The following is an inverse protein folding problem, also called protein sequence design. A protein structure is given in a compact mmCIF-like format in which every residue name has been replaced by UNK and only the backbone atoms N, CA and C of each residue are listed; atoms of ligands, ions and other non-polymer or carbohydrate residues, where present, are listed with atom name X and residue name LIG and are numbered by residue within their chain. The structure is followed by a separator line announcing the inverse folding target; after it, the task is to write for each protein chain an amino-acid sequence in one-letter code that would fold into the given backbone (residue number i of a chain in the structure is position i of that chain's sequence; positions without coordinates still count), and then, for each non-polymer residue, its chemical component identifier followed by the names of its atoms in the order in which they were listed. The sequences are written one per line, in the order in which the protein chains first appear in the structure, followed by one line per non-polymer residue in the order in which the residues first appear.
data_IF_004981464140
#
_entry.id   IF_004981464140
#
_cell.length_a   1.000
_cell.length_b   1.000
_cell.length_c   1.000
_cell.angle_alpha   90.00
_cell.angle_beta   90.00
_cell.angle_gamma   90.00
#
_symmetry.space_group_name_H-M   'P 1'
#
loop_
_entity.id
_entity.type
_entity.pdbx_description
1 polymer ?
#
# COMPACT_ATOMS: atom_id res chain seq x y z
N UNK A 1 35.01 20.52 -42.38
CA UNK A 1 35.96 21.38 -41.68
C UNK A 1 35.62 22.35 -40.67
N UNK A 2 34.94 22.35 -39.52
CA UNK A 2 34.21 23.01 -38.40
C UNK A 2 35.53 24.41 -38.14
N UNK A 3 35.32 25.29 -38.11
CA UNK A 3 36.39 26.44 -37.14
C UNK A 3 34.74 27.69 -36.90
N UNK A 4 35.40 27.86 -35.62
CA UNK A 4 34.83 27.98 -34.60
C UNK A 4 36.10 29.38 -33.54
N UNK A 5 35.57 30.51 -32.82
CA UNK A 5 36.64 30.97 -32.70
C UNK A 5 36.56 30.95 -30.74
N UNK A 6 37.66 31.22 -30.34
CA UNK A 6 37.13 31.06 -28.73
C UNK A 6 38.89 31.50 -28.34
N UNK A 7 39.01 31.24 -26.57
CA UNK A 7 39.69 32.47 -25.95
C UNK A 7 41.03 31.19 -25.38
N UNK A 8 42.09 30.69 -26.01
CA UNK A 8 43.59 29.43 -25.56
C UNK A 8 44.06 30.38 -24.43
N UNK A 9 44.31 29.32 -23.76
CA UNK A 9 45.17 29.57 -22.39
C UNK A 9 45.93 28.30 -22.43
N UNK A 10 47.84 28.76 -21.79
CA UNK A 10 48.68 27.76 -22.34
C UNK A 10 49.07 26.84 -20.72
N UNK A 11 48.09 27.23 -19.99
CA UNK A 11 48.51 26.13 -18.84
C UNK A 11 49.41 26.89 -17.88
N UNK A 12 50.39 28.04 -18.41
CA UNK A 12 51.34 28.31 -17.55
C UNK A 12 50.75 29.82 -17.30
N UNK A 13 50.26 30.95 -17.87
CA UNK A 13 50.34 32.00 -17.48
C UNK A 13 48.46 32.07 -17.88
N UNK A 14 48.36 33.27 -17.03
CA UNK A 14 46.52 33.40 -17.12
C UNK A 14 46.05 34.38 -18.30
N UNK A 15 46.66 34.50 -19.23
CA UNK A 15 47.05 35.20 -20.21
C UNK A 15 46.24 34.40 -21.26
N UNK A 16 45.04 34.97 -21.33
CA UNK A 16 43.99 34.18 -22.76
C UNK A 16 44.52 34.72 -24.14
N UNK A 17 44.61 34.04 -25.11
CA UNK A 17 44.71 34.30 -26.75
C UNK A 17 43.50 34.24 -27.14
N UNK A 18 43.11 35.27 -28.02
CA UNK A 18 42.19 35.19 -29.12
C UNK A 18 42.45 33.92 -30.47
N UNK A 19 41.83 33.07 -30.61
CA UNK A 19 42.12 32.39 -31.30
C UNK A 19 41.11 31.93 -32.13
N UNK A 20 40.98 31.27 -33.99
CA UNK A 20 40.27 30.26 -34.33
C UNK A 20 40.99 28.95 -34.51
N UNK A 21 39.89 28.08 -33.94
CA UNK A 21 40.17 26.51 -33.70
C UNK A 21 39.62 26.33 -35.02
N UNK A 22 40.09 24.90 -35.65
CA UNK A 22 39.79 24.47 -36.86
C UNK A 22 40.07 22.49 -37.33
N UNK A 23 38.96 21.87 -37.71
CA UNK A 23 38.77 20.66 -37.05
C UNK A 23 38.86 19.94 -38.42
N UNK A 24 39.65 18.82 -38.72
CA UNK A 24 40.21 18.68 -39.99
C UNK A 24 39.98 17.07 -39.72
N UNK A 25 39.12 16.77 -38.41
CA UNK A 25 38.67 15.26 -38.66
C UNK A 25 40.30 14.17 -37.93
N UNK A 26 41.42 14.84 -38.02
CA UNK A 26 42.12 13.82 -37.02
C UNK A 26 42.97 14.76 -35.94
N UNK A 27 43.32 16.16 -36.50
CA UNK A 27 44.02 17.38 -35.50
C UNK A 27 43.01 18.35 -35.44
N UNK A 28 43.38 18.97 -33.89
CA UNK A 28 42.39 20.07 -33.97
C UNK A 28 43.52 20.94 -34.47
N UNK A 29 43.20 21.91 -34.98
CA UNK A 29 44.12 23.14 -35.29
C UNK A 29 43.98 24.60 -34.55
N UNK A 30 44.59 24.98 -33.95
CA UNK A 30 44.27 26.25 -32.87
C UNK A 30 45.37 27.66 -33.48
N UNK A 31 45.11 28.64 -34.02
CA UNK A 31 45.77 29.43 -34.79
C UNK A 31 45.07 31.14 -34.19
N UNK A 32 45.68 31.76 -34.19
CA UNK A 32 45.68 33.58 -34.13
C UNK A 32 46.52 34.25 -35.38
N UNK A 33 46.11 34.90 -35.75
CA UNK A 33 46.19 35.23 -37.16
C UNK A 33 47.15 36.84 -37.01
N UNK A 34 47.04 37.47 -35.92
CA UNK A 34 47.83 38.57 -35.12
C UNK A 34 48.85 38.03 -34.74
N UNK A 35 49.21 37.53 -34.10
CA UNK A 35 50.21 36.94 -33.54
C UNK A 35 51.40 35.51 -34.50
N UNK A 36 50.67 35.24 -35.48
CA UNK A 36 51.51 34.02 -35.79
C UNK A 36 51.23 32.56 -35.15
N UNK A 37 50.83 32.76 -33.79
CA UNK A 37 50.42 31.47 -33.35
C UNK A 37 49.79 30.04 -33.65
N UNK A 38 50.42 29.57 -33.78
CA UNK A 38 49.71 28.08 -34.45
C UNK A 38 50.00 26.87 -33.47
N UNK A 39 48.87 25.72 -33.21
CA UNK A 39 49.42 24.78 -32.57
C UNK A 39 48.68 23.50 -33.36
N UNK A 40 48.90 22.44 -33.44
CA UNK A 40 48.34 21.46 -33.99
C UNK A 40 48.37 20.55 -32.77
N UNK A 41 47.11 19.85 -32.43
CA UNK A 41 46.78 18.90 -31.52
C UNK A 41 45.99 17.44 -31.94
N UNK A 42 46.57 16.59 -31.87
CA UNK A 42 45.78 14.96 -32.32
C UNK A 42 44.61 15.08 -31.85
N UNK A 43 43.69 14.79 -31.97
CA UNK A 43 41.80 14.95 -31.65
C UNK A 43 42.14 13.43 -30.48
N UNK A 44 43.13 12.54 -30.38
CA UNK A 44 43.30 11.92 -29.33
C UNK A 44 43.72 12.49 -27.84
N UNK A 45 44.43 13.55 -28.07
CA UNK A 45 45.23 14.64 -27.25
C UNK A 45 43.72 15.66 -26.56
N UNK A 46 43.00 15.46 -27.11
CA UNK A 46 41.22 16.76 -26.78
C UNK A 46 40.63 16.03 -26.03
N UNK A 47 40.37 16.71 -24.68
CA UNK A 47 39.38 16.25 -23.93
C UNK A 47 38.61 17.30 -23.79
N UNK A 48 36.81 17.27 -24.03
CA UNK A 48 35.94 18.55 -24.03
C UNK A 48 35.02 17.77 -22.70
N UNK A 49 35.35 19.05 -22.13
CA UNK A 49 34.45 18.91 -21.03
C UNK A 49 32.62 18.81 -20.98
N UNK A 50 32.41 17.73 -20.37
CA UNK A 50 30.77 17.66 -20.24
C UNK A 50 30.25 18.85 -20.23
N UNK A 51 29.09 19.33 -21.19
CA UNK A 51 28.20 20.69 -20.78
C UNK A 51 27.69 20.70 -19.70
N UNK A 52 27.13 21.79 -18.70
CA UNK A 52 26.76 21.84 -17.38
C UNK A 52 26.03 23.14 -17.98
N UNK A 53 24.56 22.63 -18.26
CA UNK A 53 23.75 23.62 -19.03
C UNK A 53 24.44 24.79 -19.90
N UNK A 54 24.24 26.46 -19.41
CA UNK A 54 24.50 27.59 -21.04
C UNK A 54 25.77 28.04 -21.00
N UNK A 55 26.80 27.25 -19.61
CA UNK A 55 27.95 27.86 -19.61
C UNK A 55 29.08 27.49 -20.81
N UNK A 56 30.10 28.41 -20.75
CA UNK A 56 30.95 28.33 -21.96
C UNK A 56 31.46 27.28 -21.75
N UNK A 57 32.05 26.73 -22.94
CA UNK A 57 32.58 25.04 -23.15
C UNK A 57 33.71 24.94 -22.95
N UNK A 58 34.63 24.29 -22.06
CA UNK A 58 35.93 23.92 -22.55
C UNK A 58 36.82 22.66 -22.81
N UNK A 59 37.54 23.26 -23.73
CA UNK A 59 38.57 22.04 -24.73
C UNK A 59 39.17 22.10 -23.65
N UNK A 60 39.73 21.14 -22.94
CA UNK A 60 41.30 20.86 -22.45
C UNK A 60 42.14 19.77 -23.56
N UNK A 61 43.48 20.20 -23.26
CA UNK A 61 44.72 20.15 -24.21
C UNK A 61 45.61 19.16 -23.27
N UNK A 62 46.10 17.59 -23.75
CA UNK A 62 46.57 16.93 -22.69
C UNK A 62 48.63 17.49 -22.55
N UNK A 63 48.70 18.55 -22.61
CA UNK A 63 49.64 19.73 -22.17
C UNK A 63 49.52 20.55 -20.79
N UNK A 64 47.95 20.34 -20.73
CA UNK A 64 47.45 21.09 -19.60
C UNK A 64 46.76 22.59 -20.18
N UNK A 65 46.96 22.99 -21.55
CA UNK A 65 46.48 23.78 -22.12
C UNK A 65 44.79 23.61 -22.25
N UNK A 66 44.04 24.78 -22.50
CA UNK A 66 42.48 25.26 -22.45
C UNK A 66 41.96 25.94 -23.45
N UNK A 67 41.09 25.70 -23.84
CA UNK A 67 39.75 26.70 -24.59
C UNK A 67 38.99 27.02 -24.53
N UNK A 68 38.52 27.98 -24.20
CA UNK A 68 37.05 28.31 -24.07
C UNK A 68 36.40 29.28 -24.77
N UNK A 69 34.98 28.43 -25.07
CA UNK A 69 34.26 29.43 -26.31
C UNK A 69 32.57 29.01 -26.03
N UNK A 70 32.14 30.06 -26.14
CA UNK A 70 30.81 30.23 -26.44
C UNK A 70 30.12 29.38 -27.18
N UNK A 71 30.29 29.08 -28.54
CA UNK A 71 30.03 28.43 -30.04
C UNK A 71 29.86 26.70 -29.43
N UNK A 72 28.79 26.44 -28.66
CA UNK A 72 27.92 25.56 -28.47
C UNK A 72 28.00 24.44 -29.39
N UNK A 73 27.74 25.25 -30.40
CA UNK A 73 27.15 24.09 -31.53
C UNK A 73 28.09 23.66 -32.33
N UNK A 74 29.70 24.29 -32.51
CA UNK A 74 30.70 24.28 -33.00
C UNK A 74 31.41 22.78 -32.20
N UNK A 75 31.62 22.97 -30.91
CA UNK A 75 31.90 22.51 -30.04
C UNK A 75 30.95 20.88 -29.62
N UNK A 76 29.99 21.06 -30.11
CA UNK A 76 28.84 19.32 -29.90
C UNK A 76 29.27 18.95 -31.36
N UNK A 77 29.47 19.57 -32.65
CA UNK A 77 30.09 19.14 -33.29
C UNK A 77 31.68 18.26 -34.00
N UNK A 78 32.10 18.85 -32.72
CA UNK A 78 33.61 18.46 -32.56
C UNK A 78 33.15 16.85 -31.43
N UNK A 79 32.48 17.24 -30.44
CA UNK A 79 32.32 16.07 -29.67
C UNK A 79 32.01 14.84 -30.80
N UNK A 80 30.47 15.06 -31.34
CA UNK A 80 30.28 13.97 -32.18
C UNK A 80 31.43 13.25 -32.77
N UNK A 81 32.32 14.09 -33.19
CA UNK A 81 33.68 13.45 -34.12
C UNK A 81 34.42 12.80 -33.35
N UNK A 82 35.10 13.33 -32.04
CA UNK A 82 35.65 13.07 -30.98
C UNK A 82 35.20 11.53 -30.19
N UNK A 83 34.06 11.42 -30.46
CA UNK A 83 33.44 9.87 -29.98
C UNK A 83 34.09 9.49 -28.84
N UNK A 84 34.02 10.38 -27.70
CA UNK A 84 34.84 10.18 -26.23
C UNK A 84 33.90 10.25 -24.98
N UNK A 85 32.41 10.46 -25.14
CA UNK A 85 31.97 10.76 -24.38
C UNK A 85 30.40 10.91 -24.93
N UNK A 86 30.12 8.96 -25.06
CA UNK A 86 28.78 8.33 -24.61
C UNK A 86 27.89 8.70 -23.29
N UNK A 87 28.05 8.84 -22.21
CA UNK A 87 27.43 9.32 -21.24
C UNK A 87 27.34 10.94 -21.14
N UNK A 88 27.74 11.79 -21.88
CA UNK A 88 26.93 12.88 -22.05
C UNK A 88 25.78 12.93 -23.32
N UNK A 89 26.20 12.03 -24.02
CA UNK A 89 25.27 12.23 -25.48
C UNK A 89 23.96 11.18 -24.55
N UNK A 90 24.07 10.40 -23.77
CA UNK A 90 22.85 9.97 -22.96
C UNK A 90 22.10 10.29 -22.30
N UNK A 91 22.90 11.50 -21.67
CA UNK A 91 22.50 12.68 -20.47
C UNK A 91 21.82 13.37 -21.51
N UNK A 92 22.13 14.34 -22.66
CA UNK A 92 21.45 15.10 -23.47
C UNK A 92 20.15 14.35 -24.14
N UNK A 93 20.48 12.79 -24.50
CA UNK A 93 19.46 12.60 -24.61
C UNK A 93 18.13 12.30 -23.34
N UNK A 94 18.43 11.96 -22.47
CA UNK A 94 17.61 11.86 -21.11
C UNK A 94 16.95 13.71 -20.69
N UNK A 95 17.68 14.19 -21.17
CA UNK A 95 17.67 16.18 -20.93
C UNK A 95 16.71 16.06 -22.47
N UNK A 96 16.49 15.85 -23.21
CA UNK A 96 15.63 15.89 -24.48
C UNK A 96 14.46 15.03 -24.33
N UNK A 97 14.05 14.00 -23.98
CA UNK A 97 12.46 12.97 -23.62
C UNK A 97 12.56 12.87 -21.98
N UNK A 98 13.36 13.95 -21.16
CA UNK A 98 13.10 14.13 -19.64
C UNK A 98 11.00 14.04 -19.44
N UNK A 99 10.01 14.17 -20.79
CA UNK A 99 8.67 14.02 -20.66
C UNK A 99 7.78 13.14 -20.96
N UNK A 100 8.70 12.33 -21.37
CA UNK A 100 8.59 10.60 -21.60
C UNK A 100 9.34 9.79 -20.69
N UNK A 101 10.08 10.29 -20.06
CA UNK A 101 10.55 9.70 -18.21
C UNK A 101 9.36 10.08 -17.61
N UNK A 102 9.40 11.24 -17.14
CA UNK A 102 8.07 11.01 -16.67
C UNK A 102 6.95 10.49 -16.76
N UNK A 103 6.13 10.51 -18.12
CA UNK A 103 5.14 9.83 -18.39
C UNK A 103 5.14 8.16 -17.91
N UNK A 104 6.59 8.17 -17.83
CA UNK A 104 6.41 6.45 -17.77
C UNK A 104 6.72 6.38 -16.52
N UNK A 105 7.24 7.11 -15.40
CA UNK A 105 7.22 6.94 -14.12
C UNK A 105 5.79 7.47 -14.13
N UNK A 106 4.75 7.98 -13.95
CA UNK A 106 3.24 8.11 -14.15
C UNK A 106 2.72 7.06 -14.31
N UNK A 107 3.39 6.18 -15.68
CA UNK A 107 2.27 5.21 -15.77
C UNK A 107 3.33 3.90 -14.95
N UNK A 108 3.99 3.76 -14.66
CA UNK A 108 4.80 2.92 -13.51
C UNK A 108 3.93 3.28 -12.38
N UNK A 109 4.00 4.12 -11.60
CA UNK A 109 3.11 4.50 -10.60
C UNK A 109 1.13 4.67 -10.61
N UNK A 110 0.78 4.69 -11.68
CA UNK A 110 -1.01 4.10 -11.65
C UNK A 110 -0.39 2.94 -12.25
N UNK A 111 0.12 2.18 -12.74
CA UNK A 111 0.00 0.15 -12.80
C UNK A 111 -0.20 0.00 -11.06
N UNK A 112 1.15 0.77 -10.67
CA UNK A 112 1.26 0.02 -8.85
C UNK A 112 -0.02 0.19 -8.47
N UNK A 113 -0.64 1.46 -8.43
CA UNK A 113 -1.60 1.80 -7.81
C UNK A 113 -3.20 0.77 -8.08
N UNK A 114 -3.27 0.77 -9.62
CA UNK A 114 -4.01 -0.15 -10.13
C UNK A 114 -3.90 -1.58 -9.74
N UNK A 115 -3.15 -2.06 -9.42
CA UNK A 115 -2.95 -3.28 -9.09
C UNK A 115 -2.93 -3.20 -8.02
N UNK A 116 -2.64 -2.62 -6.55
CA UNK A 116 -3.03 -2.44 -5.17
C UNK A 116 -4.62 -2.34 -4.88
N UNK A 117 -4.83 -1.50 -5.64
CA UNK A 117 -6.39 -1.15 -4.99
C UNK A 117 -7.59 -1.57 -6.11
N UNK A 118 -7.11 -1.94 -7.14
CA UNK A 118 -8.14 -3.31 -8.13
C UNK A 118 -7.73 -4.86 -8.22
N UNK A 119 -6.71 -4.69 -8.44
CA UNK A 119 -6.04 -6.07 -9.26
C UNK A 119 -6.06 -7.58 -7.79
N UNK A 120 -5.18 -6.46 -6.56
CA UNK A 120 -5.32 -7.61 -5.40
C UNK A 120 -6.50 -7.86 -4.76
N UNK A 121 -7.60 -6.63 -5.12
CA UNK A 121 -8.88 -6.92 -3.97
C UNK A 121 -9.50 -7.66 -5.07
N UNK A 122 -9.76 -7.67 -6.49
CA UNK A 122 -10.40 -8.61 -7.24
C UNK A 122 -10.25 -10.21 -7.28
N UNK A 123 -8.79 -10.37 -7.33
CA UNK A 123 -8.30 -11.63 -7.17
C UNK A 123 -8.48 -12.31 -5.54
N UNK A 124 -8.38 -11.32 -4.49
CA UNK A 124 -8.78 -11.68 -2.90
C UNK A 124 -9.91 -12.33 -2.59
N UNK A 125 -11.01 -11.54 -3.01
CA UNK A 125 -12.52 -11.50 -3.02
C UNK A 125 -12.74 -13.37 -4.13
N UNK A 126 -12.10 -13.33 -5.18
CA UNK A 126 -12.00 -14.81 -5.94
C UNK A 126 -11.42 -15.96 -5.50
N UNK A 127 -10.28 -15.35 -4.74
CA UNK A 127 -9.82 -16.80 -3.69
C UNK A 127 -10.58 -16.70 -2.66
N UNK A 128 -10.80 -15.71 -2.25
CA UNK A 128 -11.87 -16.42 -1.17
C UNK A 128 -12.67 -17.01 -0.53
N UNK A 129 -13.63 -17.15 -2.13
CA UNK A 129 -14.79 -18.14 -2.30
C UNK A 129 -14.06 -19.67 -3.22
N UNK A 130 -13.02 -19.52 -3.59
CA UNK A 130 -12.64 -20.70 -3.64
C UNK A 130 -11.60 -21.87 -2.53
N UNK A 131 -11.88 -20.54 -1.31
CA UNK A 131 -10.86 -21.75 -0.33
C UNK A 131 -12.27 -23.04 0.29
N UNK A 132 -12.01 -23.99 0.58
CA UNK A 132 -12.86 -25.35 1.17
C UNK A 132 -13.02 -25.14 2.48
N UNK A 133 -14.19 -25.28 3.16
CA UNK A 133 -14.79 -24.85 4.39
C UNK A 133 -13.97 -25.95 5.19
N UNK A 134 -13.15 -27.06 4.95
CA UNK A 134 -12.44 -27.91 5.80
C UNK A 134 -11.64 -26.81 5.97
N UNK A 135 -10.83 -26.30 5.39
CA UNK A 135 -9.37 -25.22 5.17
C UNK A 135 -9.72 -24.26 6.14
N UNK A 136 -11.17 -23.74 6.10
CA UNK A 136 -11.44 -22.44 7.17
C UNK A 136 -11.69 -22.96 8.71
N UNK A 137 -12.62 -23.93 8.46
CA UNK A 137 -12.52 -24.94 9.77
C UNK A 137 -11.47 -25.27 10.57
N UNK A 138 -10.49 -26.04 9.62
CA UNK A 138 -9.14 -26.32 10.62
C UNK A 138 -8.36 -24.62 11.05
N UNK A 139 -7.96 -24.23 10.52
CA UNK A 139 -7.59 -22.55 10.82
C UNK A 139 -8.37 -22.14 11.51
N UNK A 140 -9.62 -22.01 11.62
CA UNK A 140 -10.16 -21.25 12.93
C UNK A 140 -10.49 -21.60 13.70
N UNK A 141 -10.37 -23.43 13.99
CA UNK A 141 -10.17 -23.91 15.21
C UNK A 141 -8.82 -23.75 15.68
N UNK A 142 -7.87 -23.56 14.96
CA UNK A 142 -6.10 -23.66 15.48
C UNK A 142 -6.31 -21.71 15.88
N UNK A 143 -6.60 -21.10 15.00
CA UNK A 143 -6.36 -19.75 15.67
C UNK A 143 -7.13 -18.88 16.85
N UNK A 144 -8.65 -19.93 17.28
CA UNK A 144 -9.09 -20.29 18.27
C UNK A 144 -8.40 -20.82 19.70
N UNK A 145 -8.03 -21.70 19.68
CA UNK A 145 -7.26 -22.60 19.98
C UNK A 145 -5.36 -21.83 20.57
N UNK A 146 -5.03 -20.87 20.01
CA UNK A 146 -4.05 -19.79 20.15
C UNK A 146 -4.10 -18.78 21.04
N UNK A 147 -5.81 -18.30 20.40
CA UNK A 147 -6.51 -16.48 21.48
C UNK A 147 -6.70 -17.28 22.51
N UNK A 148 -7.55 -18.06 22.71
CA UNK A 148 -7.50 -18.97 24.16
C UNK A 148 -6.65 -19.16 24.89
N UNK A 149 -5.23 -19.54 24.35
CA UNK A 149 -3.77 -19.81 25.27
C UNK A 149 -3.59 -18.00 26.07
N UNK A 150 -4.11 -17.35 24.76
CA UNK A 150 -3.34 -15.96 25.23
C UNK A 150 -4.10 -14.65 26.01
N UNK A 151 -5.61 -15.10 25.24
CA UNK A 151 -6.40 -13.54 26.18
C UNK A 151 -8.00 -14.23 26.37
N UNK A 152 -8.15 -15.54 25.90
CA UNK A 152 -9.62 -15.90 26.44
C UNK A 152 -9.61 -16.76 27.33
N UNK A 153 -10.49 -16.66 27.94
CA UNK A 153 -10.88 -17.57 29.50
C UNK A 153 -12.30 -18.22 29.45
N UNK A 154 -12.66 -19.52 29.69
CA UNK A 154 -13.92 -19.51 29.95
C UNK A 154 -15.26 -18.52 30.07
N UNK A 155 -16.34 -18.32 29.72
CA UNK A 155 -17.25 -17.24 30.09
C UNK A 155 -17.78 -17.65 31.37
N UNK A 156 -18.30 -16.51 31.89
CA UNK A 156 -18.97 -16.34 33.63
C UNK A 156 -20.34 -15.76 33.35
N UNK A 157 -20.51 -15.78 32.17
CA UNK A 157 -21.77 -15.53 32.01
C UNK A 157 -23.02 -16.77 33.01
N UNK A 158 -23.79 -15.97 33.27
CA UNK A 158 -24.86 -17.01 33.50
C UNK A 158 -25.58 -17.41 32.88
N UNK A 159 -26.73 -18.85 32.94
CA UNK A 159 -27.66 -19.55 31.67
C UNK A 159 -28.28 -18.94 31.05
N UNK A 160 -29.56 -17.40 31.77
CA UNK A 160 -30.46 -17.29 31.20
C UNK A 160 -29.73 -16.16 30.11
N UNK A 161 -28.74 -15.72 30.50
CA UNK A 161 -28.04 -15.00 29.27
C UNK A 161 -27.36 -14.88 28.53
N UNK A 162 -26.78 -16.52 28.76
CA UNK A 162 -26.25 -17.28 27.75
C UNK A 162 -27.29 -18.04 26.51
N UNK A 163 -28.63 -18.26 27.33
CA UNK A 163 -29.90 -18.47 26.29
C UNK A 163 -30.03 -17.42 25.88
N UNK A 164 -30.68 -16.21 26.31
CA UNK A 164 -30.79 -14.93 25.51
C UNK A 164 -29.99 -14.79 24.19
N UNK A 165 -28.67 -14.53 24.41
CA UNK A 165 -28.02 -14.36 23.19
C UNK A 165 -27.89 -15.58 22.02
N UNK A 166 -27.39 -16.72 22.71
CA UNK A 166 -27.73 -17.92 21.87
C UNK A 166 -29.34 -18.00 20.98
N UNK A 167 -30.52 -17.17 21.01
CA UNK A 167 -31.95 -17.11 21.04
C UNK A 167 -31.57 -15.73 19.58
N UNK A 168 -30.83 -14.88 19.94
CA UNK A 168 -30.81 -13.66 19.25
C UNK A 168 -30.10 -13.91 17.70
N UNK A 169 -28.94 -14.60 18.02
CA UNK A 169 -28.00 -15.20 16.97
C UNK A 169 -28.95 -16.34 16.54
N UNK A 170 -29.66 -17.22 17.00
CA UNK A 170 -30.46 -18.09 16.13
C UNK A 170 -31.69 -17.40 14.90
N UNK A 171 -32.04 -16.18 16.12
CA UNK A 171 -33.22 -15.52 15.61
C UNK A 171 -32.33 -14.58 13.69
N UNK A 172 -31.32 -14.40 14.36
CA UNK A 172 -30.48 -13.94 13.01
C UNK A 172 -30.29 -14.51 12.15
N UNK A 173 -29.83 -15.95 12.72
CA UNK A 173 -29.42 -16.91 11.21
C UNK A 173 -30.35 -16.80 10.23
N UNK A 174 -31.43 -17.16 11.14
CA UNK A 174 -33.04 -17.67 10.21
C UNK A 174 -33.57 -16.46 9.41
N UNK A 175 -33.18 -15.45 9.96
CA UNK A 175 -33.60 -14.16 9.10
C UNK A 175 -32.69 -14.09 7.65
N UNK A 176 -31.27 -14.27 7.84
CA UNK A 176 -30.54 -13.55 6.90
C UNK A 176 -30.07 -15.10 6.20
N UNK A 177 -30.86 -16.36 6.50
CA UNK A 177 -30.38 -17.19 5.61
C UNK A 177 -29.23 -17.87 5.34
N UNK A 178 -28.75 -18.21 6.73
CA UNK A 178 -27.27 -19.01 7.36
C UNK A 178 -26.40 -20.20 7.28
N UNK A 179 -27.41 -20.38 5.45
CA UNK A 179 -26.81 -21.52 4.97
C UNK A 179 -25.54 -21.91 4.11
N UNK A 180 -25.00 -20.90 4.81
CA UNK A 180 -23.28 -20.47 3.51
C UNK A 180 -22.61 -21.52 4.40
N UNK A 181 -22.73 -21.18 5.82
CA UNK A 181 -21.14 -21.69 7.11
C UNK A 181 -22.24 -22.53 8.15
N UNK A 182 -21.29 -23.18 8.70
CA UNK A 182 -21.68 -23.50 10.19
C UNK A 182 -21.48 -22.74 11.32
N UNK A 183 -22.20 -22.05 11.28
CA UNK A 183 -22.26 -20.72 12.60
C UNK A 183 -22.29 -21.49 13.76
N UNK A 184 -21.43 -20.91 14.08
CA UNK A 184 -21.38 -21.21 15.96
C UNK A 184 -21.03 -19.82 16.63
N UNK A 185 -21.78 -20.06 17.77
CA UNK A 185 -21.58 -18.63 18.87
C UNK A 185 -20.66 -19.06 19.95
N UNK A 186 -19.40 -18.35 20.37
CA UNK A 186 -18.39 -18.53 21.27
C UNK A 186 -18.55 -17.94 22.22
N UNK A 187 -19.21 -17.81 23.27
CA UNK A 187 -18.61 -16.44 24.33
C UNK A 187 -17.33 -16.91 25.24
N UNK A 188 -16.82 -16.05 25.57
CA UNK A 188 -15.31 -15.74 26.40
C UNK A 188 -15.30 -14.64 27.21
N UNK A 189 -14.42 -15.14 28.41
CA UNK A 189 -14.65 -13.92 29.33
C UNK A 189 -13.03 -13.15 28.96
N UNK A 190 -12.75 -12.22 28.84
CA UNK A 190 -11.70 -11.31 28.11
C UNK A 190 -11.38 -10.10 29.10
N UNK A 191 -11.04 -10.34 29.99
CA UNK A 191 -10.70 -8.81 31.09
C UNK A 191 -9.44 -7.73 30.31
N UNK A 192 -8.70 -8.51 29.76
CA UNK A 192 -7.25 -8.03 28.80
C UNK A 192 -8.17 -7.25 27.76
N UNK A 193 -8.68 -8.20 26.90
CA UNK A 193 -9.15 -7.59 25.68
C UNK A 193 -10.70 -6.33 25.77
N UNK A 194 -11.53 -6.49 26.95
CA UNK A 194 -12.57 -5.84 27.10
C UNK A 194 -13.37 -6.49 26.38
N UNK A 195 -14.40 -5.19 26.15
CA UNK A 195 -15.35 -5.08 25.09
C UNK A 195 -15.72 -5.44 23.92
N UNK A 196 -15.44 -7.00 23.60
CA UNK A 196 -15.43 -7.04 21.92
C UNK A 196 -16.04 -7.95 21.03
N UNK A 197 -16.15 -8.29 20.16
CA UNK A 197 -16.32 -9.53 19.69
C UNK A 197 -15.58 -9.28 17.93
N UNK A 198 -15.73 -10.11 17.42
CA UNK A 198 -15.02 -10.90 16.03
C UNK A 198 -15.55 -12.74 15.40
N UNK A 199 -15.54 -12.04 14.11
CA UNK A 199 -15.68 -13.49 13.45
C UNK A 199 -14.99 -13.88 12.78
N UNK A 200 -14.87 -15.55 13.02
CA UNK A 200 -13.75 -16.25 12.65
C UNK A 200 -14.17 -16.71 11.08
N UNK A 201 -13.24 -17.16 9.99
CA UNK A 201 -13.43 -17.51 8.48
C UNK A 201 -14.41 -18.81 8.41
N UNK A 202 -14.41 -19.24 9.31
CA UNK A 202 -15.58 -20.44 9.24
C UNK A 202 -17.25 -19.85 9.68
N UNK A 203 -17.60 -19.42 10.27
CA UNK A 203 -18.58 -18.98 10.46
C UNK A 203 -18.45 -18.85 12.20
N UNK A 204 -17.18 -18.81 12.76
CA UNK A 204 -17.05 -19.00 14.59
C UNK A 204 -17.28 -17.34 15.05
N UNK A 205 -18.82 -16.79 15.65
CA UNK A 205 -18.23 -15.65 16.22
C UNK A 205 -18.16 -15.65 17.61
N UNK A 206 -17.63 -14.66 18.01
CA UNK A 206 -16.68 -14.99 19.83
C UNK A 206 -16.95 -13.59 20.30
N UNK A 207 -17.93 -13.67 21.07
CA UNK A 207 -17.99 -12.57 22.09
C UNK A 207 -17.70 -12.47 23.64
N UNK A 208 -17.19 -11.24 23.63
CA UNK A 208 -16.60 -11.46 25.02
C UNK A 208 -17.64 -11.09 25.99
N UNK A 209 -17.48 -11.34 27.25
CA UNK A 209 -18.49 -11.47 28.63
C UNK A 209 -18.65 -9.64 28.82
N UNK A 210 -17.55 -9.32 28.53
CA UNK A 210 -17.37 -7.73 29.00
C UNK A 210 -18.29 -6.85 27.87
N UNK A 211 -18.28 -7.09 26.33
CA UNK A 211 -19.05 -6.61 25.80
C UNK A 211 -20.71 -6.99 26.14
N UNK A 212 -20.74 -8.19 26.35
CA UNK A 212 -22.65 -8.44 26.96
C UNK A 212 -22.78 -7.47 27.62
N UNK A 213 -21.62 -7.60 29.27
CA UNK A 213 -22.20 -6.37 30.15
C UNK A 213 -21.77 -5.25 29.79
N UNK A 214 -21.59 -4.57 29.02
CA UNK A 214 -21.88 -3.25 27.87
C UNK A 214 -23.26 -3.09 27.39
N UNK A 215 -23.99 -3.99 27.02
CA UNK A 215 -24.91 -3.69 26.17
C UNK A 215 -25.86 -3.49 27.19
N UNK A 216 -26.61 -2.36 26.57
CA UNK A 216 -27.96 -1.64 27.42
C UNK A 216 -29.27 -2.75 27.21
N UNK A 217 -29.68 -3.79 25.70
CA UNK A 217 -30.74 -4.15 25.87
C UNK A 217 -29.77 -5.65 24.59
N UNK A 218 -30.56 -6.12 24.29
CA UNK A 218 -30.53 -7.57 23.62
C UNK A 218 -30.71 -6.83 21.92
N UNK A 219 -30.90 -5.72 21.45
CA UNK A 219 -31.00 -4.71 20.55
C UNK A 219 -29.98 -4.95 19.67
N UNK A 220 -28.98 -4.28 21.02
CA UNK A 220 -27.65 -3.55 20.72
C UNK A 220 -26.60 -4.75 20.02
N UNK A 221 -26.55 -6.20 21.06
CA UNK A 221 -26.16 -7.24 20.57
C UNK A 221 -26.58 -7.61 19.60
N UNK A 222 -28.07 -7.52 18.54
CA UNK A 222 -27.90 -8.21 17.92
C UNK A 222 -27.74 -7.54 16.52
N UNK A 223 -27.71 -6.04 16.89
CA UNK A 223 -26.42 -4.93 15.81
C UNK A 223 -25.43 -5.35 15.62
N UNK A 224 -24.43 -5.96 16.73
CA UNK A 224 -23.24 -6.54 16.81
C UNK A 224 -23.05 -7.55 16.06
N UNK A 225 -23.74 -8.63 16.15
CA UNK A 225 -23.91 -10.29 15.94
C UNK A 225 -24.30 -10.34 14.42
N UNK A 226 -25.22 -9.34 13.96
CA UNK A 226 -25.72 -8.41 12.40
C UNK A 226 -24.21 -8.54 12.08
N UNK A 227 -23.58 -7.10 12.47
CA UNK A 227 -22.21 -6.73 11.96
C UNK A 227 -21.13 -7.83 11.77
N UNK A 228 -21.15 -8.90 12.69
CA UNK A 228 -20.28 -9.72 12.90
C UNK A 228 -20.61 -10.79 11.61
N UNK A 229 -21.85 -11.17 11.64
CA UNK A 229 -22.09 -11.88 10.80
C UNK A 229 -21.87 -11.52 9.26
N UNK A 230 -21.89 -10.31 8.55
CA UNK A 230 -21.51 -9.28 7.28
C UNK A 230 -20.07 -9.51 7.37
N UNK A 231 -19.48 -9.66 8.18
CA UNK A 231 -17.78 -9.96 7.94
C UNK A 231 -17.61 -11.55 7.69
N UNK A 232 -18.80 -12.18 8.12
CA UNK A 232 -18.56 -13.45 7.66
C UNK A 232 -19.06 -14.10 6.13
N UNK A 233 -20.16 -13.49 6.06
CA UNK A 233 -20.90 -13.74 4.33
C UNK A 233 -19.79 -12.93 3.47
N UNK A 234 -19.67 -12.23 3.73
CA UNK A 234 -18.35 -11.16 2.68
C UNK A 234 -17.34 -11.76 2.91
N UNK A 235 -16.86 -12.25 3.10
CA UNK A 235 -15.45 -13.32 3.80
C UNK A 235 -14.32 -12.08 3.88
N UNK A 236 -14.92 -11.10 4.70
CA UNK A 236 -13.89 -9.93 5.00
C UNK A 236 -12.36 -10.54 5.87
N UNK A 237 -12.68 -11.19 6.54
CA UNK A 237 -11.41 -11.05 7.19
C UNK A 237 -10.08 -12.51 6.17
N UNK A 238 -10.80 -13.15 5.13
CA UNK A 238 -10.32 -13.71 4.27
C UNK A 238 -9.51 -13.27 3.20
N UNK A 239 -10.82 -12.19 2.48
CA UNK A 239 -10.25 -11.27 1.61
C UNK A 239 -8.90 -10.24 2.09
N UNK A 240 -9.31 -9.74 3.28
CA UNK A 240 -7.71 -8.98 4.38
C UNK A 240 -6.29 -9.49 4.30
N UNK A 241 -6.78 -11.22 4.51
CA UNK A 241 -5.97 -12.40 4.63
C UNK A 241 -5.04 -11.83 3.38
N UNK A 242 -5.65 -12.07 2.36
CA UNK A 242 -5.24 -12.45 0.81
C UNK A 242 -4.50 -10.82 0.50
N UNK A 243 -5.10 -9.69 0.84
CA UNK A 243 -4.48 -8.56 0.41
C UNK A 243 -3.53 -8.80 1.16
N UNK A 244 -2.91 -8.68 2.40
CA UNK A 244 -2.03 -8.88 3.57
C UNK A 244 -1.03 -9.57 3.10
N UNK A 245 -1.29 -10.43 2.75
CA UNK A 245 -0.71 -11.83 2.40
C UNK A 245 0.41 -11.66 1.41
N UNK A 246 0.36 -10.56 0.32
CA UNK A 246 0.55 -10.56 -0.90
C UNK A 246 0.68 -11.61 -1.98
N UNK A 247 0.92 -11.18 -3.21
CA UNK A 247 0.77 -11.98 -4.34
C UNK A 247 1.14 -13.07 -4.18
N UNK A 248 2.37 -13.88 -3.36
CA UNK A 248 3.05 -14.84 -2.91
C UNK A 248 1.78 -15.89 -2.59
N UNK A 249 0.94 -15.86 -1.46
CA UNK A 249 0.15 -16.64 -0.48
C UNK A 249 -1.09 -17.01 -1.67
N UNK A 250 -1.22 -16.21 -2.38
CA UNK A 250 -2.55 -16.36 -3.17
C UNK A 250 -1.99 -16.79 -4.08
N UNK A 251 -0.66 -17.12 -5.03
CA UNK A 251 -0.64 -17.89 -5.98
C UNK A 251 -0.19 -19.20 -5.10
N UNK A 252 0.21 -19.30 -3.84
CA UNK A 252 0.50 -20.54 -3.06
C UNK A 252 -0.99 -21.28 -3.19
N UNK A 253 -2.21 -20.79 -2.85
CA UNK A 253 -3.38 -20.86 -2.60
C UNK A 253 -4.08 -21.51 -3.53
N UNK A 254 -3.85 -20.60 -4.94
CA UNK A 254 -4.36 -21.49 -6.33
C UNK A 254 -3.38 -22.62 -6.64
N UNK A 255 -2.50 -22.89 -6.75
CA UNK A 255 -1.48 -24.26 -6.34
C UNK A 255 -1.89 -25.32 -5.54
N UNK A 256 -2.55 -24.85 -4.97
CA UNK A 256 -3.65 -25.86 -3.66
C UNK A 256 -2.27 -26.68 -2.73
N UNK A 257 -1.31 -25.87 -2.23
CA UNK A 257 -0.73 -26.48 -1.06
C UNK A 257 -0.70 -26.35 0.03
N UNK A 258 -0.21 -27.41 0.61
CA UNK A 258 -1.11 -27.78 2.50
C UNK A 258 -0.22 -26.82 3.31
N UNK A 259 1.18 -26.28 2.97
CA UNK A 259 1.54 -25.43 4.01
C UNK A 259 1.15 -24.40 4.48
N UNK A 260 -0.29 -23.82 2.96
CA UNK A 260 -0.75 -22.71 3.20
C UNK A 260 -1.83 -22.98 4.33
N UNK A 261 -2.29 -23.80 4.83
CA UNK A 261 -2.99 -23.80 6.17
C UNK A 261 -2.38 -23.58 7.80
N UNK A 262 -1.06 -24.01 7.66
CA UNK A 262 -0.73 -24.00 8.74
C UNK A 262 -0.15 -22.55 8.70
N UNK A 263 0.18 -21.58 7.14
CA UNK A 263 0.90 -20.20 7.42
C UNK A 263 -0.04 -19.46 7.69
N UNK A 264 -1.87 -19.77 7.28
CA UNK A 264 -3.18 -19.08 7.40
C UNK A 264 -3.43 -18.69 8.78
N UNK A 265 -2.73 -20.45 9.76
CA UNK A 265 -3.72 -19.94 10.76
C UNK A 265 -2.77 -19.72 12.15
N UNK A 266 -1.02 -19.59 11.29
CA UNK A 266 -0.53 -18.41 12.44
C UNK A 266 -0.56 -17.14 11.93
N UNK A 267 -0.82 -16.72 11.11
CA UNK A 267 -0.87 -15.29 10.41
C UNK A 267 -2.46 -14.69 10.83
N UNK A 268 -3.90 -15.50 10.81
CA UNK A 268 -4.57 -14.90 11.17
C UNK A 268 -5.02 -14.33 12.63
N UNK A 269 -4.90 -14.77 13.70
CA UNK A 269 -4.65 -14.04 15.22
C UNK A 269 -4.13 -12.82 15.02
N UNK A 270 -2.94 -12.55 14.58
CA UNK A 270 -1.88 -11.12 14.07
C UNK A 270 -2.92 -10.32 12.99
N UNK A 271 -3.68 -11.05 12.50
CA UNK A 271 -4.21 -10.27 11.17
C UNK A 271 -5.83 -9.33 12.23
N UNK A 272 -6.21 -10.59 13.11
CA UNK A 272 -7.69 -9.97 13.56
C UNK A 272 -7.36 -9.04 14.65
N UNK A 273 -6.39 -9.09 15.58
CA UNK A 273 -5.61 -8.48 16.64
C UNK A 273 -5.14 -7.35 15.84
N UNK A 274 -4.25 -7.05 15.23
CA UNK A 274 -3.69 -6.12 14.61
C UNK A 274 -3.88 -4.74 13.17
N UNK A 275 -4.53 -5.84 12.19
CA UNK A 275 -4.53 -4.99 10.88
C UNK A 275 -5.58 -4.04 11.00
N UNK A 276 -6.70 -4.54 11.81
CA UNK A 276 -7.82 -3.90 11.62
C UNK A 276 -8.72 -4.42 9.49
N UNK A 277 -10.43 -4.21 9.85
CA UNK A 277 -10.92 -3.99 8.73
C UNK A 277 -10.37 -2.71 7.90
N UNK A 278 -10.51 -3.22 6.58
CA UNK A 278 -10.67 -1.74 5.45
C UNK A 278 -12.28 -1.12 6.31
N UNK A 279 -11.64 0.49 5.96
CA UNK A 279 -13.15 1.18 5.48
C UNK A 279 -14.28 0.43 5.12
N UNK A 280 -14.08 0.40 3.67
CA UNK A 280 -15.13 -0.30 2.67
C UNK A 280 -15.82 -1.56 3.57
N UNK A 281 -15.00 -2.43 4.47
CA UNK A 281 -15.82 -3.34 4.97
C UNK A 281 -15.94 -3.11 5.98
N UNK A 282 -16.04 -2.23 6.84
CA UNK A 282 -16.76 -1.48 8.03
C UNK A 282 -18.01 -0.78 7.47
N UNK A 283 -17.80 -0.28 6.37
CA UNK A 283 -19.68 0.04 6.01
C UNK A 283 -19.90 -0.67 5.17
N UNK A 284 -19.43 -1.86 4.72
CA UNK A 284 -20.13 -3.13 4.03
C UNK A 284 -21.19 -3.96 4.78
N UNK A 285 -20.36 -3.69 6.27
CA UNK A 285 -21.11 -4.66 7.20
C UNK A 285 -22.18 -3.65 8.34
N UNK A 286 -21.70 -2.20 8.57
CA UNK A 286 -22.37 -1.44 9.29
C UNK A 286 -24.51 -1.38 8.07
N UNK A 287 -23.71 -1.36 7.17
CA UNK A 287 -25.23 -1.43 6.16
C UNK A 287 -25.56 -2.56 6.41
N UNK A 288 -24.98 -3.81 6.50
CA UNK A 288 -26.07 -5.24 6.57
C UNK A 288 -26.64 -4.98 8.31
N UNK A 289 -25.45 -4.58 9.02
CA UNK A 289 -26.61 -4.66 10.13
C UNK A 289 -28.00 -3.23 10.68
N UNK A 290 -27.66 -2.03 10.28
CA UNK A 290 -28.27 -1.10 9.87
C UNK A 290 -29.87 -1.66 9.67
N UNK A 291 -29.33 -2.31 8.17
CA UNK A 291 -31.02 -2.76 7.81
C UNK A 291 -31.09 -3.71 8.08
N UNK A 292 -30.91 -4.70 8.46
CA UNK A 292 -31.63 -5.68 9.47
C UNK A 292 -32.52 -5.15 10.41
N UNK A 293 -31.22 -4.17 11.15
CA UNK A 293 -32.26 -3.52 12.22
C UNK A 293 -33.54 -2.70 12.04
N UNK A 294 -33.42 -1.99 10.68
CA UNK A 294 -34.75 -1.30 10.36
C UNK A 294 -35.72 -2.02 10.09
N UNK A 295 -35.51 -3.52 9.16
CA UNK A 295 -36.25 -4.09 8.70
C UNK A 295 -36.99 -5.11 10.22
N UNK A 296 -36.23 -5.14 11.59
CA UNK A 296 -36.66 -5.35 12.57
C UNK A 296 -37.81 -4.83 13.16
N UNK A 297 -37.79 -2.73 13.29
CA UNK A 297 -38.57 -1.94 13.17
C UNK A 297 -37.92 -1.84 14.36
N UNK A 298 -36.38 -2.00 14.94
CA UNK A 298 -35.74 -0.94 15.82
C UNK A 298 -34.78 0.35 15.50
N UNK A 299 -34.54 0.61 14.27
CA UNK A 299 -33.86 1.46 14.01
C UNK A 299 -32.03 1.32 14.16
N UNK A 300 -31.32 1.98 14.13
CA UNK A 300 -29.72 2.00 14.08
C UNK A 300 -29.24 2.29 15.35
N UNK A 301 -30.28 2.94 16.49
CA UNK A 301 -29.71 3.27 17.20
C UNK A 301 -29.26 2.62 18.04
N UNK A 302 -29.74 1.23 18.48
CA UNK A 302 -29.49 0.48 19.53
C UNK A 302 -28.15 -0.05 19.26
N UNK A 303 -27.53 -0.28 18.05
CA UNK A 303 -25.99 -0.70 17.89
C UNK A 303 -25.30 0.59 17.71
N UNK A 304 -25.73 1.93 17.53
CA UNK A 304 -25.19 3.17 17.43
C UNK A 304 -24.02 3.55 19.01
N UNK A 305 -25.50 3.29 19.56
CA UNK A 305 -25.11 3.70 21.34
C UNK A 305 -24.42 2.70 22.06
N UNK A 306 -24.40 0.91 21.53
CA UNK A 306 -23.14 0.69 22.10
C UNK A 306 -21.84 0.66 21.29
N UNK A 307 -21.84 0.66 20.04
CA UNK A 307 -20.38 1.16 19.40
C UNK A 307 -19.99 2.67 20.00
N UNK A 308 -20.21 3.18 20.16
CA UNK A 308 -19.92 4.80 21.48
C UNK A 308 -19.36 4.33 22.60
N UNK A 309 -20.35 3.13 23.29
CA UNK A 309 -19.84 3.21 24.63
C UNK A 309 -18.47 1.81 24.78
N UNK A 310 -18.61 1.40 23.32
CA UNK A 310 -17.38 0.84 23.36
C UNK A 310 -16.20 1.87 23.17
N UNK A 311 -16.89 2.93 22.37
CA UNK A 311 -15.57 3.55 22.28
C UNK A 311 -14.91 4.21 23.04
N UNK A 312 -15.79 4.58 24.35
CA UNK A 312 -15.10 5.10 25.69
C UNK A 312 -14.62 4.37 26.66
N UNK A 313 -14.70 3.07 26.20
CA UNK A 313 -14.56 2.18 27.41
C UNK A 313 -12.60 1.71 27.20
N UNK A 314 -12.17 2.14 25.55
CA UNK A 314 -11.19 2.17 25.00
C UNK A 314 -10.47 3.33 25.28
N UNK A 315 -11.00 4.27 25.17
CA UNK A 315 -10.10 5.56 25.35
C UNK A 315 -8.87 5.36 27.13
N UNK A 316 -9.64 4.53 27.61
CA UNK A 316 -8.75 4.77 28.85
C UNK A 316 -7.88 3.09 29.13
N UNK A 317 -7.65 2.89 28.23
CA UNK A 317 -6.66 1.31 27.98
C UNK A 317 -5.84 0.90 26.93
N UNK A 318 -4.62 0.73 26.84
CA UNK A 318 -3.11 0.39 26.04
C UNK A 318 -3.54 -0.89 25.08
N UNK A 319 -4.57 -1.77 25.77
CA UNK A 319 -4.63 -2.61 25.03
C UNK A 319 -5.98 -3.24 23.93
N UNK A 320 -5.32 -3.90 22.80
CA UNK A 320 -5.80 -4.34 22.14
C UNK A 320 -7.90 -4.40 21.61
N UNK A 321 -7.77 -3.62 21.40
CA UNK A 321 -9.60 -3.75 21.74
C UNK A 321 -10.27 -3.73 20.10
N UNK A 322 -11.41 -3.98 20.22
CA UNK A 322 -12.34 -3.49 18.43
C UNK A 322 -12.00 -2.44 17.76
N UNK A 323 -11.50 -1.43 18.00
CA UNK A 323 -11.22 -0.27 17.20
C UNK A 323 -9.34 -0.65 16.64
N UNK A 324 -9.07 -2.00 17.13
CA UNK A 324 -7.71 -2.25 16.24
C UNK A 324 -8.38 -3.29 15.77
N UNK A 325 -9.59 -3.71 15.35
CA UNK A 325 -10.27 -4.97 14.76
C UNK A 325 -11.45 -4.38 13.30
N UNK A 326 -11.82 -3.23 13.90
CA UNK A 326 -12.95 -2.16 13.54
C UNK A 326 -12.93 -1.04 13.34
N UNK A 327 -11.82 -0.06 12.56
CA UNK A 327 -11.55 1.31 12.71
C UNK A 327 -12.78 1.91 12.32
N UNK A 328 -12.86 3.27 13.09
CA UNK A 328 -13.76 4.62 11.95
C UNK A 328 -15.14 5.04 12.33
N UNK A 329 -14.80 4.84 14.25
CA UNK A 329 -16.35 4.99 14.63
C UNK A 329 -17.13 5.90 14.35
N UNK A 330 -16.30 7.39 14.34
CA UNK A 330 -17.20 8.35 13.99
C UNK A 330 -17.60 8.79 12.73
N UNK A 331 -17.06 8.05 11.72
CA UNK A 331 -17.24 8.12 10.05
C UNK A 331 -18.74 6.31 10.32
N UNK A 332 -19.05 5.93 10.79
CA UNK A 332 -19.46 4.42 11.04
C UNK A 332 -21.24 4.96 11.81
N UNK A 333 -20.98 5.76 12.51
CA UNK A 333 -21.67 6.13 13.29
C UNK A 333 -23.10 7.23 12.40
N UNK A 334 -22.10 8.07 11.83
CA UNK A 334 -22.63 8.84 11.02
C UNK A 334 -23.35 7.79 10.09
N UNK A 335 -23.06 6.98 8.99
CA UNK A 335 -23.43 6.35 8.23
C UNK A 335 -24.90 5.98 8.66
N UNK A 336 -24.24 4.39 10.02
CA UNK A 336 -25.47 4.40 10.76
C UNK A 336 -26.87 5.05 10.89
N UNK A 337 -26.62 6.46 11.06
CA UNK A 337 -27.44 7.50 11.35
C UNK A 337 -28.27 7.79 10.09
N UNK A 338 -28.38 8.14 9.17
CA UNK A 338 -28.33 8.38 7.77
C UNK A 338 -29.47 7.09 7.64
N UNK A 339 -29.07 5.96 7.67
CA UNK A 339 -30.35 4.87 7.43
C UNK A 339 -31.35 4.96 8.36
N UNK A 340 -31.63 5.44 9.33
CA UNK A 340 -32.47 6.03 10.42
C UNK A 340 -33.59 7.10 9.51
N UNK A 341 -32.80 7.82 8.74
CA UNK A 341 -33.49 8.72 7.86
C UNK A 341 -33.53 8.95 6.57
N UNK A 342 -34.15 7.76 5.65
CA UNK A 342 -34.01 7.57 4.42
C UNK A 342 -34.40 8.72 3.36
#
# INVERSE_FOLDING_TARGET
MTTFTGTYFDGRTSAGRHVSVSFNGSTVSVRNDEDGFYVEVPQEQVDITAPLGRTTRVITFADGARLETDDHAAVSTLEQMVRKNRYAQMLDALERRWPLVLASLAGIVAAVLVTIHVVIPVMADKASRLVPATILDGASKQTLTMLDARFFGPTTLDRETTASLEKIFNELLADVGGASFSYRLELRNSPIIGPNAFALPSGTIVVTDQLVALATDDRALAGVLAHELAHVEQRHGLRSLFQNAGVFLLISLLVGDVTSVTSMAATMPTLLIESGYSRDFEEEADLFAGEYMTQKGWGTRPFRDILQSMAKEVGDSEVPSFFLTHPGTDDRLAHLRNLDDP
#
